data_IF_081109154419
#
_entry.id   IF_081109154419
#
_cell.length_a   1.000
_cell.length_b   1.000
_cell.length_c   1.000
_cell.angle_alpha   90.00
_cell.angle_beta   90.00
_cell.angle_gamma   90.00
#
_symmetry.space_group_name_H-M   'P 1'
#
loop_
_entity.id
_entity.type
_entity.pdbx_description
1 polymer ?
#
# COMPACT_ATOMS: atom_id res chain seq x y z
N UNK A 1 4.19 -7.91 -18.94
CA UNK A 1 3.26 -7.56 -17.48
C UNK A 1 1.92 -8.11 -17.52
N UNK A 2 0.97 -8.48 -16.99
CA UNK A 2 -0.51 -8.76 -17.58
C UNK A 2 -1.19 -7.38 -16.47
N UNK A 3 -2.21 -6.98 -16.75
CA UNK A 3 -2.99 -5.89 -15.81
C UNK A 3 -3.20 -6.45 -14.04
N UNK A 4 -3.48 -7.33 -14.07
CA UNK A 4 -3.33 -7.64 -12.93
C UNK A 4 -2.15 -8.02 -11.84
N UNK A 5 -1.23 -8.32 -12.66
CA UNK A 5 0.29 -8.61 -11.50
C UNK A 5 0.69 -6.90 -11.47
N UNK A 6 0.39 -6.24 -12.57
CA UNK A 6 1.18 -4.73 -12.23
C UNK A 6 0.08 -4.01 -10.89
N UNK A 7 -1.43 -4.45 -10.66
CA UNK A 7 -2.22 -3.89 -9.85
C UNK A 7 -1.91 -4.67 -8.64
N UNK A 8 -1.33 -5.77 -8.63
CA UNK A 8 -1.30 -6.47 -7.37
C UNK A 8 0.08 -6.13 -6.95
N UNK A 9 0.92 -5.79 -7.41
CA UNK A 9 2.35 -5.15 -7.51
C UNK A 9 2.37 -3.53 -6.52
N UNK A 10 1.58 -2.77 -7.10
CA UNK A 10 1.22 -1.47 -7.20
C UNK A 10 0.27 -1.45 -5.61
N UNK A 11 -0.39 -2.58 -5.30
CA UNK A 11 -1.08 -2.51 -3.77
C UNK A 11 -0.52 -3.29 -2.77
N UNK A 12 1.10 -4.31 -3.35
CA UNK A 12 1.66 -4.41 -1.78
C UNK A 12 2.93 -3.82 -2.01
N UNK A 13 3.17 -2.56 -2.65
CA UNK A 13 4.03 -1.15 -2.87
C UNK A 13 3.43 -0.39 -1.77
N UNK A 14 1.61 -0.13 -1.44
CA UNK A 14 1.05 0.79 -0.44
C UNK A 14 1.20 0.11 0.30
N UNK A 15 0.81 -1.15 0.51
CA UNK A 15 0.94 -1.33 2.33
C UNK A 15 1.82 -1.42 2.53
N UNK A 16 3.19 -1.77 1.92
CA UNK A 16 4.74 -1.71 1.97
C UNK A 16 5.38 -0.52 2.62
N UNK A 17 4.49 0.68 2.38
CA UNK A 17 4.88 2.16 2.17
C UNK A 17 4.43 2.67 3.04
N UNK A 18 3.09 2.00 3.66
CA UNK A 18 1.84 2.25 5.14
C UNK A 18 2.57 2.06 6.10
N UNK A 19 3.13 0.67 6.03
CA UNK A 19 3.88 0.13 7.25
C UNK A 19 5.29 1.15 7.58
N UNK A 20 5.97 0.79 6.44
CA UNK A 20 6.83 1.76 6.76
C UNK A 20 6.69 3.26 7.22
N UNK A 21 5.62 3.71 6.87
CA UNK A 21 5.48 5.29 7.10
C UNK A 21 5.13 5.02 8.64
N UNK A 22 4.63 4.00 9.46
CA UNK A 22 4.25 3.91 10.67
C UNK A 22 5.77 3.98 11.55
N UNK A 23 6.10 2.41 11.01
CA UNK A 23 7.38 2.57 11.83
C UNK A 23 8.48 3.27 11.56
N UNK A 24 8.65 4.52 10.47
CA UNK A 24 9.57 5.69 11.07
C UNK A 24 8.93 7.05 11.53
N UNK A 25 8.31 6.68 11.62
CA UNK A 25 7.20 8.43 12.19
C UNK A 25 7.85 9.09 13.27
N UNK A 26 8.85 8.62 14.09
CA UNK A 26 9.20 8.96 15.47
C UNK A 26 10.99 9.46 14.60
N UNK A 27 11.28 8.40 14.14
CA UNK A 27 12.91 8.50 13.56
C UNK A 27 13.26 9.64 12.50
N UNK A 28 11.91 9.72 11.42
CA UNK A 28 12.32 10.54 10.28
C UNK A 28 10.94 10.57 9.96
N UNK A 29 10.50 11.70 10.43
CA UNK A 29 8.42 12.15 10.46
C UNK A 29 8.84 12.19 9.00
N UNK A 30 9.40 13.31 8.32
CA UNK A 30 9.66 13.92 6.77
C UNK A 30 9.36 12.56 5.88
N UNK A 31 9.89 11.84 6.09
CA UNK A 31 10.53 10.44 5.43
C UNK A 31 8.59 9.32 5.21
N UNK A 32 8.67 9.62 6.30
CA UNK A 32 7.12 8.78 6.93
C UNK A 32 6.32 9.45 6.44
N UNK A 33 6.16 10.82 6.62
CA UNK A 33 4.91 11.99 5.32
C UNK A 33 5.35 11.11 4.21
N UNK A 34 6.84 11.04 3.78
CA UNK A 34 6.86 10.95 2.34
C UNK A 34 6.64 9.52 1.62
N UNK A 35 6.54 8.73 2.40
CA UNK A 35 5.95 6.90 2.31
C UNK A 35 4.31 7.21 2.38
N UNK A 36 3.72 7.94 3.24
CA UNK A 36 1.83 7.67 3.56
C UNK A 36 1.88 8.36 1.64
N UNK A 37 2.67 9.55 1.89
CA UNK A 37 1.84 10.12 0.43
C UNK A 37 1.93 9.35 -0.76
N UNK A 38 3.28 8.48 -0.76
CA UNK A 38 3.28 7.43 -2.30
C UNK A 38 2.74 6.78 -1.91
N UNK A 39 2.36 5.80 -0.89
CA UNK A 39 1.51 4.77 -0.88
C UNK A 39 0.14 5.28 -0.85
N UNK A 40 -0.61 6.38 -0.98
CA UNK A 40 -1.89 7.28 -1.22
C UNK A 40 -2.21 7.28 -3.00
N UNK A 41 -0.98 7.73 -3.64
CA UNK A 41 -0.69 7.75 -5.07
C UNK A 41 -1.09 6.52 -5.79
N UNK A 42 -0.12 5.08 -4.59
CA UNK A 42 -0.56 3.82 -5.64
C UNK A 42 -2.43 3.98 -5.29
N UNK A 43 -2.81 4.00 -4.60
CA UNK A 43 -4.12 3.49 -4.23
C UNK A 43 -5.00 4.37 -4.90
N UNK A 44 -4.82 5.82 -5.33
CA UNK A 44 -5.26 6.19 -5.86
C UNK A 44 -5.40 6.09 -7.53
N UNK A 45 -4.29 5.45 -8.04
CA UNK A 45 -4.59 4.84 -9.29
C UNK A 45 -4.97 3.87 -9.62
N UNK A 46 -5.41 2.87 -8.77
CA UNK A 46 -6.53 2.21 -8.58
C UNK A 46 -7.73 1.67 -8.65
N UNK A 47 -8.45 3.16 -8.20
CA UNK A 47 -9.80 3.46 -7.18
C UNK A 47 -9.98 2.16 -6.27
N UNK A 48 -8.72 1.89 -5.18
CA UNK A 48 -9.06 0.81 -4.35
C UNK A 48 -9.66 1.52 -3.31
N UNK A 49 -10.23 0.78 -2.19
CA UNK A 49 -10.51 0.97 -0.92
C UNK A 49 -9.78 -0.17 0.22
N UNK A 50 -9.90 0.53 1.23
CA UNK A 50 -9.16 -0.71 2.19
C UNK A 50 -9.53 -2.37 1.97
N UNK A 51 -10.69 -2.60 1.63
CA UNK A 51 -11.26 -3.78 1.58
C UNK A 51 -10.92 -4.16 -0.12
N UNK A 52 -10.78 -3.55 -0.65
CA UNK A 52 -10.16 -4.05 -1.94
C UNK A 52 -8.95 -4.19 -2.10
N UNK A 53 -8.37 -3.85 -1.32
CA UNK A 53 -6.74 -4.04 -0.91
C UNK A 53 -6.57 -5.32 -0.38
N UNK A 54 -7.30 -5.57 0.60
CA UNK A 54 -7.36 -7.15 1.34
C UNK A 54 -7.75 -8.36 0.44
N UNK A 55 -8.74 -7.95 -0.16
CA UNK A 55 -9.40 -8.89 -1.11
C UNK A 55 -8.29 -8.87 -2.33
N UNK A 56 -7.97 -7.86 -3.27
CA UNK A 56 -6.47 -8.41 -3.90
C UNK A 56 -5.76 -8.51 -3.80
N UNK A 57 -5.24 -8.72 -2.66
CA UNK A 57 -3.81 -9.26 -1.80
C UNK A 57 -4.05 -10.44 -0.90
N UNK A 58 -5.63 -11.17 -1.17
CA UNK A 58 -5.70 -12.41 -0.25
C UNK A 58 -5.37 -12.19 1.42
N UNK A 59 -5.02 -11.54 2.07
CA UNK A 59 -4.81 -10.91 3.26
C UNK A 59 -6.45 -11.29 4.31
N UNK A 60 -6.03 -11.61 4.93
CA UNK A 60 -6.48 -12.15 5.76
C UNK A 60 -8.17 -13.26 5.85
N UNK A 61 -7.33 -14.02 4.51
CA UNK A 61 -8.09 -15.67 4.02
C UNK A 61 -7.92 -17.18 4.98
N UNK A 62 -7.33 -16.42 6.14
CA UNK A 62 -6.77 -17.72 7.13
C UNK A 62 -7.93 -18.19 7.88
N UNK A 63 -8.90 -18.94 7.37
CA UNK A 63 -9.75 -19.74 8.15
C UNK A 63 -9.38 -20.82 8.17
#
# INVERSE_FOLDING_TARGET
MTSDQKRRDDLLTAVALTEFSVHYEDVGPELAERAWQLAADRLLEHDVGPRDVDEALEIGREC
#
